data_IF_071363916407
#
_entry.id   IF_071363916407
#
_cell.length_a   1.000
_cell.length_b   1.000
_cell.length_c   1.000
_cell.angle_alpha   90.00
_cell.angle_beta   90.00
_cell.angle_gamma   90.00
#
_symmetry.space_group_name_H-M   'P 1'
#
loop_
_entity.id
_entity.type
_entity.pdbx_description
1 polymer ?
#
# COMPACT_ATOMS: atom_id res chain seq x y z
N UNK A 1 0.55 -14.98 6.89
CA UNK A 1 0.27 -13.92 5.70
C UNK A 1 1.10 -13.32 4.53
N UNK A 2 2.22 -13.54 4.80
CA UNK A 2 3.32 -12.70 3.30
C UNK A 2 4.17 -14.20 3.01
N UNK A 3 4.55 -14.56 4.08
CA UNK A 3 5.45 -15.83 3.18
C UNK A 3 4.70 -16.62 2.16
N UNK A 4 5.69 -17.40 1.36
CA UNK A 4 5.24 -18.04 0.46
C UNK A 4 4.58 -19.47 1.04
N UNK A 5 3.20 -19.52 0.51
CA UNK A 5 2.35 -20.12 1.10
C UNK A 5 2.16 -21.59 0.23
N UNK A 6 3.51 -22.10 0.40
CA UNK A 6 3.21 -23.21 -0.72
C UNK A 6 2.28 -24.40 -0.18
N UNK A 7 1.82 -24.64 0.26
CA UNK A 7 0.85 -25.77 1.51
C UNK A 7 -0.13 -25.03 0.44
N UNK A 8 -1.07 -24.22 0.39
CA UNK A 8 -2.41 -23.21 -0.23
C UNK A 8 -1.92 -22.03 -0.95
N UNK A 9 -1.41 -21.78 -2.34
CA UNK A 9 -1.04 -21.19 -3.41
C UNK A 9 -2.52 -20.25 -3.81
N UNK A 10 -3.55 -21.10 -3.66
CA UNK A 10 -4.79 -20.25 -4.03
C UNK A 10 -5.24 -19.16 -2.91
N UNK A 11 -4.39 -19.06 -1.99
CA UNK A 11 -4.92 -17.93 -0.69
C UNK A 11 -4.33 -16.46 -0.86
N UNK A 12 -5.05 -15.43 -0.68
CA UNK A 12 -4.34 -14.41 -1.05
C UNK A 12 -5.38 -13.36 0.60
N UNK A 13 -4.81 -12.45 0.98
CA UNK A 13 -5.50 -11.57 1.40
C UNK A 13 -4.82 -10.66 1.99
N UNK A 14 -5.55 -9.21 2.97
CA UNK A 14 -4.76 -7.90 2.79
C UNK A 14 -5.43 -7.57 4.50
N UNK A 15 -4.82 -6.89 5.06
CA UNK A 15 -5.75 -6.33 6.26
C UNK A 15 -5.25 -4.63 5.98
N UNK A 16 -6.61 -4.10 6.46
CA UNK A 16 -7.15 -2.37 6.70
C UNK A 16 -7.68 -2.42 7.88
N UNK A 17 -6.82 -0.89 8.19
CA UNK A 17 -7.43 0.00 9.39
C UNK A 17 -8.12 0.44 8.92
N UNK A 18 -9.61 1.16 9.58
CA UNK A 18 -9.93 2.09 9.25
C UNK A 18 -10.93 3.10 10.28
N UNK A 19 -10.94 4.03 10.23
CA UNK A 19 -11.33 5.18 10.81
C UNK A 19 -12.09 6.51 10.17
N UNK A 20 -12.89 6.76 10.94
CA UNK A 20 -13.79 8.37 10.76
C UNK A 20 -13.92 8.88 11.54
N UNK A 21 -14.59 10.05 11.62
CA UNK A 21 -14.58 11.11 12.89
C UNK A 21 -15.95 10.64 13.32
N UNK A 22 -15.80 10.73 14.79
CA UNK A 22 -17.24 10.30 15.56
C UNK A 22 -17.17 8.70 15.68
N UNK A 23 -16.22 7.61 14.79
CA UNK A 23 -16.37 6.50 14.89
C UNK A 23 -16.02 5.96 15.58
N UNK A 24 -15.54 4.56 16.12
CA UNK A 24 -14.38 3.69 16.74
C UNK A 24 -13.92 2.97 15.61
N UNK A 25 -12.16 3.14 16.12
CA UNK A 25 -11.43 2.52 14.77
C UNK A 25 -11.69 0.95 14.36
N UNK A 26 -11.68 0.43 13.77
CA UNK A 26 -11.92 -0.79 12.70
C UNK A 26 -10.88 -1.09 12.05
N UNK A 27 -10.89 -2.99 12.21
CA UNK A 27 -9.80 -3.58 11.26
C UNK A 27 -9.96 -4.88 10.36
N UNK A 28 -10.08 -4.72 9.42
CA UNK A 28 -10.96 -5.68 8.36
C UNK A 28 -9.49 -7.02 7.91
N UNK A 29 -10.38 -8.03 7.29
CA UNK A 29 -9.08 -9.07 7.08
C UNK A 29 -9.75 -9.02 5.70
N UNK A 30 -9.12 -9.31 4.81
CA UNK A 30 -10.05 -8.93 3.35
C UNK A 30 -9.06 -10.31 2.58
N UNK A 31 -9.99 -11.61 3.00
CA UNK A 31 -9.25 -12.63 2.85
C UNK A 31 -10.58 -13.62 1.47
N UNK A 32 -9.74 -13.90 0.10
CA UNK A 32 -10.19 -15.04 -0.37
C UNK A 32 -9.39 -16.44 -1.08
N UNK A 33 -9.95 -17.20 -1.87
CA UNK A 33 -9.17 -18.31 -1.79
C UNK A 33 -9.33 -18.87 -3.38
N UNK A 34 -9.31 -18.51 -3.80
CA UNK A 34 -9.64 -18.96 -5.78
C UNK A 34 -9.74 -20.13 -6.37
N UNK A 35 -9.18 -21.14 -5.55
CA UNK A 35 -10.14 -22.85 -5.51
C UNK A 35 -11.62 -22.54 -4.46
N UNK A 36 -12.24 -22.01 -4.56
CA UNK A 36 -13.86 -21.92 -3.51
C UNK A 36 -13.21 -22.70 -2.17
N UNK A 37 -12.15 -23.18 -1.68
CA UNK A 37 -12.19 -23.59 -0.25
C UNK A 37 -12.46 -22.76 0.99
N UNK A 38 -13.15 -22.77 1.21
CA UNK A 38 -14.54 -22.01 2.39
C UNK A 38 -13.55 -21.93 3.84
N UNK A 39 -12.76 -23.15 4.32
CA UNK A 39 -12.18 -23.43 5.56
C UNK A 39 -11.03 -23.81 5.49
N UNK A 40 -10.47 -22.67 4.82
CA UNK A 40 -8.55 -22.78 4.87
C UNK A 40 -7.70 -22.67 5.73
N UNK A 41 -7.37 -23.13 6.37
CA UNK A 41 -6.08 -23.33 7.68
C UNK A 41 -4.87 -22.26 7.70
N UNK A 42 -5.34 -21.71 6.71
CA UNK A 42 -3.79 -20.64 6.89
C UNK A 42 -4.54 -18.80 7.47
N UNK A 43 -5.50 -19.37 7.29
CA UNK A 43 -6.62 -18.07 8.33
C UNK A 43 -7.59 -18.56 9.57
N UNK A 44 -6.75 -19.63 9.85
CA UNK A 44 -7.16 -20.07 11.02
C UNK A 44 -6.37 -18.90 12.51
N UNK A 45 -7.56 -19.01 13.49
CA UNK A 45 -7.63 -17.47 14.66
C UNK A 45 -7.65 -16.68 14.20
N UNK A 46 -8.75 -16.06 13.07
CA UNK A 46 -9.35 -15.09 12.35
C UNK A 46 -11.05 -15.17 13.15
N UNK A 47 -11.18 -16.48 13.22
CA UNK A 47 -12.58 -16.51 14.09
C UNK A 47 -12.61 -16.41 15.43
N UNK A 48 -11.54 -16.51 16.16
CA UNK A 48 -11.20 -16.20 17.39
C UNK A 48 -10.97 -15.00 17.50
N UNK A 49 -11.07 -14.01 16.69
CA UNK A 49 -11.24 -12.52 17.33
C UNK A 49 -12.37 -12.14 17.92
N UNK A 50 -13.13 -11.43 18.27
CA UNK A 50 -14.13 -10.80 18.75
C UNK A 50 -13.77 -8.95 19.24
N UNK A 51 -14.99 -8.51 18.98
CA UNK A 51 -16.51 -8.56 18.36
C UNK A 51 -15.98 -9.04 16.50
N UNK A 52 -16.64 -9.97 15.92
CA UNK A 52 -16.11 -10.06 14.85
C UNK A 52 -17.40 -10.60 13.73
N UNK A 53 -17.13 -9.31 12.41
CA UNK A 53 -18.64 -9.78 11.58
C UNK A 53 -17.65 -10.68 10.55
N UNK A 54 -18.01 -11.42 10.37
CA UNK A 54 -17.52 -12.29 9.29
C UNK A 54 -18.66 -12.32 7.84
N UNK A 55 -18.41 -11.58 6.72
CA UNK A 55 -18.84 -11.62 5.66
C UNK A 55 -18.69 -12.93 4.48
N UNK A 56 -17.72 -13.74 4.88
CA UNK A 56 -17.12 -14.18 3.75
C UNK A 56 -18.53 -14.98 2.86
N UNK A 57 -18.05 -15.36 2.04
CA UNK A 57 -19.27 -16.25 0.94
C UNK A 57 -18.21 -16.42 0.31
N UNK A 58 -18.73 -17.73 -0.76
CA UNK A 58 -18.41 -18.22 -2.08
C UNK A 58 -19.32 -17.62 -3.30
N UNK A 59 -18.62 -16.46 -3.59
CA UNK A 59 -18.93 -15.73 -5.03
C UNK A 59 -17.51 -15.87 -6.66
N UNK A 60 -18.37 -15.58 -7.69
CA UNK A 60 -17.25 -15.24 -8.82
C UNK A 60 -16.57 -14.05 -8.29
N UNK A 61 -15.24 -14.13 -9.26
CA UNK A 61 -14.21 -13.39 -9.10
C UNK A 61 -14.81 -12.09 -9.50
N UNK A 62 -15.68 -12.04 -10.29
CA UNK A 62 -16.37 -10.34 -11.07
C UNK A 62 -17.37 -10.04 -9.97
N UNK A 63 -18.14 -11.21 -8.78
CA UNK A 63 -18.84 -10.43 -7.91
C UNK A 63 -17.59 -10.03 -6.58
N UNK A 64 -17.02 -10.71 -6.34
CA UNK A 64 -15.65 -10.08 -5.22
C UNK A 64 -14.95 -8.50 -5.86
N UNK A 65 -14.93 -8.56 -7.18
CA UNK A 65 -14.23 -7.50 -7.88
C UNK A 65 -15.20 -6.43 -7.30
N UNK A 66 -16.72 -6.46 -7.53
CA UNK A 66 -17.49 -5.41 -7.32
C UNK A 66 -17.91 -5.06 -5.75
N UNK A 67 -17.46 -6.20 -5.15
CA UNK A 67 -17.34 -6.44 -3.57
C UNK A 67 -16.53 -4.77 -3.04
N UNK A 68 -15.15 -4.94 -3.57
CA UNK A 68 -14.18 -4.30 -3.78
C UNK A 68 -14.32 -2.92 -3.79
N UNK A 69 -14.86 -2.59 -4.81
CA UNK A 69 -15.56 -1.36 -5.02
C UNK A 69 -15.96 -0.51 -4.01
N UNK A 70 -15.05 0.63 -4.12
CA UNK A 70 -15.62 1.35 -2.89
C UNK A 70 -16.38 3.24 -3.38
N UNK A 71 -16.83 3.93 -2.70
CA UNK A 71 -17.67 4.84 -3.09
C UNK A 71 -16.84 5.46 -4.51
N UNK A 72 -17.22 5.75 -5.18
CA UNK A 72 -16.99 6.60 -6.61
C UNK A 72 -17.25 8.60 -6.17
N UNK A 73 -16.46 8.75 -6.56
CA UNK A 73 -16.37 10.88 -6.83
C UNK A 73 -16.05 11.11 -5.31
N UNK A 74 -14.91 10.55 -4.82
CA UNK A 74 -14.62 11.37 -3.27
C UNK A 74 -12.91 11.65 -3.64
N UNK A 75 -12.94 12.69 -3.12
CA UNK A 75 -11.17 12.80 -3.23
C UNK A 75 -10.38 12.11 -2.43
N UNK A 76 -8.82 11.91 -2.86
CA UNK A 76 -8.52 10.75 -2.34
C UNK A 76 -6.83 11.35 -2.20
N UNK A 77 -6.13 11.17 -0.98
CA UNK A 77 -4.82 11.75 -0.61
C UNK A 77 -4.57 10.55 -0.15
N UNK A 78 -3.30 10.26 -0.91
CA UNK A 78 -2.79 8.49 -0.87
C UNK A 78 -1.37 8.72 -0.54
N UNK A 79 -0.61 7.89 0.13
CA UNK A 79 0.67 7.46 0.41
C UNK A 79 1.27 6.26 0.48
N UNK A 80 2.52 5.88 -0.22
CA UNK A 80 2.81 4.67 0.21
C UNK A 80 3.88 4.26 1.14
N UNK A 81 4.63 3.55 1.43
CA UNK A 81 5.93 3.25 2.15
C UNK A 81 5.80 1.74 2.19
N UNK A 82 6.88 0.42 1.67
CA UNK A 82 7.09 -0.64 2.25
C UNK A 82 7.93 -1.12 3.20
N UNK A 83 7.50 -2.18 4.08
CA UNK A 83 8.54 -2.60 4.64
C UNK A 83 8.54 -4.32 5.35
N UNK A 84 9.49 -4.88 6.06
CA UNK A 84 9.48 -6.36 6.32
C UNK A 84 8.29 -6.63 6.95
N UNK A 85 7.52 -7.68 6.53
CA UNK A 85 6.20 -8.48 7.01
C UNK A 85 6.28 -9.11 8.60
N UNK A 86 6.60 -8.51 9.43
CA UNK A 86 7.26 -8.37 10.73
C UNK A 86 6.43 -8.22 11.70
N UNK A 87 5.79 -9.04 12.77
CA UNK A 87 5.06 -8.47 14.05
C UNK A 87 5.21 -6.86 14.67
N UNK A 88 6.45 -6.83 14.63
CA UNK A 88 7.38 -5.50 15.39
C UNK A 88 6.60 -4.50 14.68
N UNK A 89 6.81 -4.59 12.60
CA UNK A 89 6.16 -3.25 11.58
C UNK A 89 4.94 -3.18 12.14
N UNK A 90 3.71 -4.53 11.84
CA UNK A 90 2.39 -4.59 12.28
C UNK A 90 1.92 -3.68 13.33
N UNK A 91 2.76 -3.72 14.25
CA UNK A 91 2.67 -3.05 15.90
C UNK A 91 2.87 -1.27 15.81
N UNK A 92 4.54 -1.36 15.08
CA UNK A 92 4.22 0.26 14.79
C UNK A 92 3.39 1.02 13.62
N UNK A 93 2.71 0.58 13.01
CA UNK A 93 1.87 0.70 12.11
C UNK A 93 0.18 0.90 12.90
N UNK A 94 0.07 -0.06 13.79
CA UNK A 94 -0.93 0.18 14.43
C UNK A 94 -1.08 1.35 15.47
N UNK A 95 0.43 1.33 16.14
CA UNK A 95 0.62 2.91 16.79
C UNK A 95 0.36 4.18 15.96
N UNK A 96 1.11 4.41 15.03
CA UNK A 96 1.50 5.51 14.06
C UNK A 96 0.11 5.66 13.57
N UNK A 97 -0.70 4.44 13.42
CA UNK A 97 -2.60 4.88 13.06
C UNK A 97 -3.61 5.28 14.16
N UNK A 98 -3.21 4.66 15.76
CA UNK A 98 -3.91 5.11 16.54
C UNK A 98 -3.71 6.61 17.06
N UNK A 99 -2.34 6.94 16.99
CA UNK A 99 -1.73 8.41 17.11
C UNK A 99 -2.26 9.58 15.97
N UNK A 100 -1.98 8.75 15.02
CA UNK A 100 -3.12 9.98 13.66
C UNK A 100 -4.17 10.09 13.99
N UNK A 101 -4.85 9.29 14.02
CA UNK A 101 -6.54 9.17 14.52
C UNK A 101 -7.11 9.95 15.84
N UNK A 102 -6.01 9.86 16.74
CA UNK A 102 -6.17 10.67 17.52
C UNK A 102 -6.49 12.49 17.88
N UNK A 103 -5.02 12.36 16.75
CA UNK A 103 -4.80 14.11 16.62
C UNK A 103 -5.81 14.45 15.59
N UNK A 104 -6.17 13.60 14.63
CA UNK A 104 -7.44 14.25 13.24
C UNK A 104 -8.45 13.85 14.16
N UNK A 105 -9.19 13.90 15.30
CA UNK A 105 -10.52 13.57 16.04
C UNK A 105 -10.88 15.67 16.13
N UNK A 106 -11.76 15.50 15.92
CA UNK A 106 -12.18 17.34 15.57
C UNK A 106 -11.73 17.92 14.59
N UNK A 107 -11.05 17.77 13.34
CA UNK A 107 -10.29 18.61 12.53
C UNK A 107 -10.33 18.12 11.03
N UNK A 108 -11.25 17.06 10.53
CA UNK A 108 -11.61 16.62 9.90
C UNK A 108 -13.08 16.58 9.37
N UNK A 109 -13.43 16.78 8.32
CA UNK A 109 -14.93 16.59 7.58
C UNK A 109 -15.41 15.37 8.59
N UNK A 110 -16.43 15.14 8.49
CA UNK A 110 -17.52 14.08 9.74
C UNK A 110 -17.58 12.92 8.14
N UNK A 111 -17.15 13.15 7.36
CA UNK A 111 -17.55 12.11 6.20
C UNK A 111 -15.98 11.48 5.52
N UNK A 112 -15.30 11.95 6.04
CA UNK A 112 -13.56 11.48 6.06
C UNK A 112 -13.51 10.13 6.58
N UNK A 113 -12.83 9.20 5.94
CA UNK A 113 -12.51 8.03 5.92
C UNK A 113 -10.91 8.04 6.08
N UNK A 114 -9.97 7.89 6.65
CA UNK A 114 -8.38 6.89 7.02
C UNK A 114 -8.97 5.93 6.86
N UNK A 115 -7.90 4.87 6.08
CA UNK A 115 -7.74 3.99 5.67
C UNK A 115 -6.14 4.17 5.54
N UNK A 116 -5.78 2.63 6.09
CA UNK A 116 -4.42 1.98 5.69
C UNK A 116 -4.35 0.36 5.86
N UNK A 117 -4.26 0.60 4.52
CA UNK A 117 -3.93 -0.82 3.69
C UNK A 117 -2.74 -1.22 3.69
N UNK A 118 -2.38 -2.80 4.31
CA UNK A 118 -1.36 -3.34 4.55
C UNK A 118 -1.63 -4.49 3.41
N UNK A 119 -0.68 -4.89 2.27
CA UNK A 119 -1.12 -5.94 1.42
C UNK A 119 0.47 -6.57 1.20
N UNK A 120 0.26 -7.58 1.27
CA UNK A 120 1.73 -8.81 1.21
C UNK A 120 2.28 -8.21 -0.39
N UNK A 121 3.99 -8.43 0.31
CA UNK A 121 4.43 -8.30 -1.28
C UNK A 121 5.19 -9.65 -1.06
N UNK A 122 5.15 -10.68 -1.11
CA UNK A 122 5.81 -11.64 -1.46
C UNK A 122 6.97 -11.91 -2.14
N UNK A 123 8.31 -12.53 -1.88
CA UNK A 123 9.63 -12.36 -2.51
C UNK A 123 9.49 -13.31 -3.85
N UNK A 124 8.31 -14.09 -3.96
CA UNK A 124 8.11 -14.65 -5.23
C UNK A 124 7.92 -13.51 -6.52
N UNK A 125 7.50 -12.35 -6.38
CA UNK A 125 7.66 -11.06 -7.06
C UNK A 125 9.12 -10.68 -7.46
N UNK A 126 9.81 -11.28 -7.04
CA UNK A 126 11.55 -10.90 -6.93
C UNK A 126 12.56 -12.77 -7.93
N UNK A 127 11.72 -13.62 -7.99
CA UNK A 127 11.99 -14.69 -8.65
C UNK A 127 11.81 -15.31 -10.09
N UNK A 128 11.13 -14.03 -10.77
CA UNK A 128 10.99 -14.45 -11.70
C UNK A 128 11.92 -14.10 -12.62
N UNK A 129 12.96 -13.42 -12.30
CA UNK A 129 14.17 -12.73 -13.40
C UNK A 129 14.05 -11.59 -13.49
N UNK A 130 14.72 -10.74 -13.81
CA UNK A 130 15.38 -9.31 -13.60
C UNK A 130 13.54 -8.79 -13.94
N UNK A 131 13.48 -7.66 -12.96
CA UNK A 131 12.49 -7.02 -13.33
C UNK A 131 12.67 -5.55 -12.83
N UNK A 132 12.35 -4.37 -13.99
CA UNK A 132 11.97 -2.76 -13.97
C UNK A 132 12.09 -2.40 -12.84
N UNK A 133 11.11 -2.78 -11.75
CA UNK A 133 10.71 -2.56 -10.26
C UNK A 133 11.91 -2.87 -9.22
N UNK A 134 13.13 -3.41 -9.43
CA UNK A 134 14.37 -2.69 -8.82
C UNK A 134 14.30 -4.45 -7.48
N UNK A 135 12.73 -5.17 -7.78
CA UNK A 135 12.32 -5.96 -6.57
C UNK A 135 13.33 -7.50 -6.52
N UNK A 136 14.64 -7.71 -7.46
CA UNK A 136 15.35 -8.89 -7.69
C UNK A 136 16.51 -8.28 -6.65
N UNK A 137 16.56 -7.29 -6.02
CA UNK A 137 17.89 -6.66 -5.49
C UNK A 137 17.54 -6.24 -4.28
N UNK A 138 16.21 -5.61 -4.02
CA UNK A 138 15.31 -5.03 -2.71
C UNK A 138 14.63 -5.66 -1.84
N UNK A 139 14.00 -6.98 -2.62
CA UNK A 139 12.77 -7.47 -1.94
C UNK A 139 13.33 -9.09 -1.05
N UNK A 140 14.56 -8.42 -0.47
CA UNK A 140 15.55 -9.70 -0.13
C UNK A 140 14.57 -10.33 1.18
N UNK A 141 13.15 -9.80 1.83
CA UNK A 141 12.33 -10.70 2.59
C UNK A 141 11.15 -10.51 2.17
N UNK A 142 10.26 -11.15 2.77
CA UNK A 142 8.63 -10.51 2.41
C UNK A 142 7.97 -9.46 3.40
N UNK A 143 7.67 -8.71 2.49
CA UNK A 143 7.16 -7.48 2.58
C UNK A 143 5.76 -7.11 3.09
N UNK A 144 5.18 -5.82 3.56
CA UNK A 144 4.00 -5.27 3.35
C UNK A 144 4.31 -4.16 2.49
N UNK A 145 3.12 -3.74 1.31
CA UNK A 145 3.02 -2.42 0.81
C UNK A 145 2.59 -2.13 1.48
N UNK A 146 2.48 -0.98 2.32
CA UNK A 146 1.69 0.05 3.04
C UNK A 146 0.74 1.53 2.62
N UNK A 147 -0.35 1.53 2.07
CA UNK A 147 -1.16 2.24 1.48
C UNK A 147 -1.61 3.23 2.72
N UNK A 148 -1.36 4.40 2.76
CA UNK A 148 -2.09 5.49 4.16
C UNK A 148 -2.98 6.35 3.05
N UNK A 149 -4.14 5.95 3.20
CA UNK A 149 -5.23 6.85 2.54
C UNK A 149 -6.17 7.63 3.03
N UNK A 150 -6.88 8.68 2.39
CA UNK A 150 -7.80 9.21 3.16
C UNK A 150 -8.72 9.57 1.99
N UNK A 151 -10.51 9.12 2.54
CA UNK A 151 -11.38 9.61 0.95
C UNK A 151 -12.28 10.80 1.51
N UNK A 152 -12.20 11.41 1.20
CA UNK A 152 -12.75 13.22 1.31
C UNK A 152 -13.86 13.10 0.29
N UNK A 153 -15.33 14.24 0.67
CA UNK A 153 -15.70 14.20 -0.22
C UNK A 153 -15.56 15.72 -0.90
N UNK A 154 -14.26 16.48 -0.19
CA UNK A 154 -14.02 17.87 -0.94
C UNK A 154 -12.54 18.00 -0.72
N UNK A 155 -11.65 18.56 -1.46
CA UNK A 155 -10.62 18.22 -1.46
C UNK A 155 -9.89 19.59 0.14
N UNK A 156 -10.49 19.83 0.96
CA UNK A 156 -10.66 21.31 1.95
C UNK A 156 -9.50 20.81 2.70
N UNK A 157 -9.67 19.09 3.27
CA UNK A 157 -8.48 18.95 4.43
C UNK A 157 -7.54 18.34 3.23
N UNK A 158 -7.36 18.29 2.32
CA UNK A 158 -5.88 17.68 1.68
C UNK A 158 -4.43 18.14 2.05
N UNK A 159 -4.09 19.27 2.59
CA UNK A 159 -3.40 20.12 2.69
C UNK A 159 -2.74 19.25 3.87
N UNK A 160 -3.73 19.72 4.88
CA UNK A 160 -3.68 18.67 6.26
C UNK A 160 -2.75 17.14 6.32
N UNK A 161 -3.69 16.78 5.52
CA UNK A 161 -3.63 15.40 5.30
C UNK A 161 -2.42 15.31 4.73
N UNK A 162 -1.94 15.52 3.62
CA UNK A 162 -0.45 15.62 2.91
C UNK A 162 0.38 16.07 3.90
N UNK A 163 0.21 16.38 5.02
CA UNK A 163 1.05 17.33 6.15
C UNK A 163 1.49 15.90 6.97
N UNK A 164 -0.04 14.95 7.11
CA UNK A 164 0.21 14.61 8.15
C UNK A 164 0.67 13.08 8.01
N UNK A 165 -0.07 12.51 6.42
CA UNK A 165 0.77 11.52 5.93
C UNK A 165 2.31 11.48 5.40
N UNK A 166 2.70 12.43 5.37
CA UNK A 166 4.26 12.73 4.96
C UNK A 166 5.01 12.25 6.60
N UNK A 167 4.30 12.90 7.31
CA UNK A 167 5.13 12.33 8.65
C UNK A 167 5.00 11.27 9.43
N UNK A 168 3.62 10.67 9.22
CA UNK A 168 3.31 9.26 9.19
C UNK A 168 4.24 7.97 8.55
N UNK A 169 4.41 8.52 7.10
CA UNK A 169 5.53 7.94 6.41
C UNK A 169 7.33 8.01 6.92
N UNK A 170 7.02 9.27 6.89
CA UNK A 170 8.48 9.45 7.42
C UNK A 170 9.09 8.82 8.88
N UNK A 171 7.79 8.46 9.74
CA UNK A 171 8.10 7.85 11.17
C UNK A 171 8.02 6.55 10.95
N UNK A 172 7.14 5.84 10.50
CA UNK A 172 7.23 4.06 9.70
C UNK A 172 8.56 4.20 9.31
N UNK A 173 9.10 4.67 7.77
CA UNK A 173 10.26 4.40 7.26
C UNK A 173 11.54 4.90 8.17
N UNK A 174 11.91 5.60 9.29
CA UNK A 174 12.65 6.21 10.14
C UNK A 174 12.72 4.30 10.51
N UNK A 175 11.72 4.13 11.56
CA UNK A 175 11.75 3.02 12.30
C UNK A 175 12.00 1.49 11.63
N UNK A 176 11.12 1.52 10.27
CA UNK A 176 12.27 0.64 9.31
C UNK A 176 13.53 0.49 9.60
N UNK A 177 14.13 1.18 9.18
CA UNK A 177 15.70 1.88 8.99
C UNK A 177 16.38 1.36 10.22
N UNK A 178 15.83 2.40 11.08
CA UNK A 178 16.39 1.79 12.55
C UNK A 178 16.90 0.20 12.55
N UNK A 179 15.75 -0.44 12.58
CA UNK A 179 15.39 -2.04 12.82
C UNK A 179 15.97 -2.95 11.60
N UNK A 180 16.38 -2.32 10.70
CA UNK A 180 16.70 -2.95 9.38
C UNK A 180 15.97 -4.03 8.68
N UNK A 181 14.50 -3.34 8.82
CA UNK A 181 13.23 -3.75 8.31
C UNK A 181 12.45 -3.19 7.21
N UNK A 182 13.19 -2.09 6.39
CA UNK A 182 13.33 -1.25 4.66
C UNK A 182 13.25 -2.30 4.31
N UNK A 183 12.00 -1.88 2.92
CA UNK A 183 11.98 -2.14 1.92
C UNK A 183 11.96 -0.84 0.79
N UNK A 184 12.78 -0.38 0.31
CA UNK A 184 13.03 1.02 -0.55
C UNK A 184 11.68 1.16 -1.54
N UNK A 185 11.08 0.13 -2.04
CA UNK A 185 10.38 -0.26 -3.18
C UNK A 185 9.02 0.55 -2.91
N UNK A 186 8.67 1.61 -3.62
CA UNK A 186 7.63 2.26 -3.53
C UNK A 186 6.56 2.28 -4.51
N UNK A 187 5.39 1.52 -4.08
CA UNK A 187 4.25 1.33 -5.33
C UNK A 187 3.68 2.13 -6.01
N UNK A 188 4.07 2.57 -7.14
CA UNK A 188 3.74 4.04 -7.85
C UNK A 188 2.27 3.71 -8.03
N UNK A 189 1.85 3.26 -7.83
CA UNK A 189 0.03 3.42 -8.00
C UNK A 189 -0.50 4.00 -6.31
N UNK A 190 -0.15 4.02 -5.73
CA UNK A 190 -0.17 4.23 -4.20
C UNK A 190 0.31 5.83 -4.01
N UNK A 191 1.79 6.04 -4.49
CA UNK A 191 2.29 7.14 -4.37
C UNK A 191 1.79 8.59 -4.52
N UNK A 192 2.15 9.21 -3.84
CA UNK A 192 1.80 10.85 -3.55
C UNK A 192 2.14 11.72 -4.31
N UNK A 193 2.05 12.50 -4.93
CA UNK A 193 3.09 13.80 -6.27
C UNK A 193 4.17 13.76 -5.28
N UNK A 194 4.20 14.19 -4.15
CA UNK A 194 5.55 14.65 -3.26
C UNK A 194 6.34 13.46 -2.84
N UNK A 195 6.18 11.69 -3.55
CA UNK A 195 7.13 11.26 -3.35
C UNK A 195 8.06 10.78 -4.58
N UNK A 196 9.10 10.44 -4.82
CA UNK A 196 9.73 9.73 -5.84
C UNK A 196 9.48 8.12 -5.59
N UNK A 197 8.64 7.20 -6.20
CA UNK A 197 8.20 6.00 -6.87
C UNK A 197 9.25 5.32 -7.13
N UNK A 198 9.67 6.26 -8.43
CA UNK A 198 10.53 5.88 -9.85
C UNK A 198 12.10 5.75 -8.89
N UNK A 199 12.88 6.54 -7.87
CA UNK A 199 13.90 6.33 -7.00
C UNK A 199 14.14 4.94 -6.56
N UNK A 200 13.23 4.52 -5.98
CA UNK A 200 13.12 2.63 -5.64
C UNK A 200 13.03 1.69 -6.34
N UNK A 201 13.43 2.07 -7.92
CA UNK A 201 13.64 0.88 -8.67
C UNK A 201 14.80 1.10 -8.70
N UNK A 202 16.06 1.90 -7.78
CA UNK A 202 17.31 1.36 -8.50
C UNK A 202 18.05 2.26 -9.55
N UNK A 203 19.31 2.59 -9.63
CA UNK A 203 20.23 3.23 -9.98
C UNK A 203 20.19 2.79 -11.61
N UNK A 204 20.73 1.36 -11.95
CA UNK A 204 20.85 0.38 -13.08
C UNK A 204 19.21 1.04 -14.38
N UNK A 205 18.21 0.13 -13.11
CA UNK A 205 16.77 0.64 -13.81
C UNK A 205 16.10 1.57 -14.45
N UNK A 206 16.79 3.27 -13.50
CA UNK A 206 16.65 4.29 -13.34
C UNK A 206 17.20 4.73 -15.32
N UNK A 207 18.72 4.75 -15.40
CA UNK A 207 19.39 4.31 -16.07
C UNK A 207 18.62 3.60 -17.85
N UNK A 208 18.19 2.46 -17.23
CA UNK A 208 17.62 1.68 -18.50
C UNK A 208 15.96 2.40 -18.53
N UNK A 209 15.31 2.99 -17.70
CA UNK A 209 14.24 3.90 -18.09
C UNK A 209 14.52 4.75 -19.30
N UNK A 210 15.62 5.59 -18.66
CA UNK A 210 15.85 6.87 -19.11
C UNK A 210 16.72 6.62 -20.71
N UNK A 211 17.62 5.75 -21.25
CA UNK A 211 17.60 5.31 -22.35
C UNK A 211 16.40 4.32 -23.35
N UNK A 212 15.59 3.73 -22.68
CA UNK A 212 14.46 3.50 -23.35
C UNK A 212 13.52 4.79 -23.84
N UNK A 213 13.50 5.62 -22.80
CA UNK A 213 12.71 6.87 -23.15
C UNK A 213 13.31 7.28 -24.58
N UNK A 214 14.65 7.82 -24.43
CA UNK A 214 15.75 8.57 -25.26
C UNK A 214 15.50 7.71 -26.70
N UNK A 215 14.86 5.96 -26.49
CA UNK A 215 15.03 5.52 -27.59
C UNK A 215 13.63 5.59 -28.41
N UNK A 216 13.08 5.75 -27.75
CA UNK A 216 11.03 5.42 -28.65
C UNK A 216 10.13 6.76 -28.46
N UNK A 217 10.78 8.10 -27.23
CA UNK A 217 10.15 8.97 -27.23
C UNK A 217 11.28 9.94 -27.48
N UNK A 218 11.77 9.90 -28.52
CA UNK A 218 12.95 11.27 -28.23
C UNK A 218 13.04 12.78 -28.09
N UNK A 219 11.53 12.92 -28.19
CA UNK A 219 11.28 14.35 -28.28
C UNK A 219 10.41 14.83 -26.79
N UNK A 220 10.58 13.58 -25.89
CA UNK A 220 10.27 13.97 -24.61
C UNK A 220 8.23 13.97 -24.51
N UNK A 221 7.55 13.58 -25.62
CA UNK A 221 6.02 13.51 -25.71
C UNK A 221 5.66 12.97 -24.06
N UNK A 222 5.93 11.84 -23.83
CA UNK A 222 5.26 11.50 -22.72
C UNK A 222 6.11 12.34 -21.18
N UNK A 223 7.49 12.90 -21.34
CA UNK A 223 8.20 13.77 -20.24
C UNK A 223 7.37 15.04 -20.06
N UNK A 224 6.79 15.63 -20.88
CA UNK A 224 6.69 17.03 -20.97
C UNK A 224 5.40 17.40 -21.72
N UNK A 225 4.09 16.90 -22.21
CA UNK A 225 3.01 16.58 -22.59
C UNK A 225 1.73 16.20 -22.19
N UNK A 226 2.11 15.19 -21.29
CA UNK A 226 1.28 14.52 -20.63
C UNK A 226 1.00 14.41 -19.10
N UNK A 227 0.06 15.37 -18.90
CA UNK A 227 -0.26 15.90 -17.54
C UNK A 227 0.06 14.80 -16.39
N UNK A 228 0.26 14.87 -15.00
CA UNK A 228 0.08 13.91 -14.07
C UNK A 228 1.16 12.74 -14.40
N UNK A 229 1.18 11.62 -13.65
CA UNK A 229 2.32 10.38 -13.39
C UNK A 229 3.49 10.99 -13.15
N UNK A 230 4.06 9.68 -12.81
CA UNK A 230 5.65 10.21 -11.81
C UNK A 230 6.46 10.56 -13.82
N UNK A 231 7.48 11.12 -13.55
CA UNK A 231 8.34 11.59 -14.73
C UNK A 231 9.38 10.77 -14.35
N UNK A 232 10.07 10.33 -15.54
CA UNK A 232 11.87 9.68 -15.44
C UNK A 232 12.56 10.47 -15.15
N UNK A 233 12.47 11.69 -15.83
CA UNK A 233 13.37 13.10 -15.96
C UNK A 233 13.36 14.05 -14.70
N UNK A 234 11.79 13.58 -13.82
CA UNK A 234 11.94 14.44 -12.47
C UNK A 234 12.45 13.43 -11.27
N UNK A 235 12.76 11.93 -11.35
CA UNK A 235 13.11 11.25 -10.44
C UNK A 235 14.64 11.52 -10.03
N UNK A 236 14.97 11.75 -8.49
CA UNK A 236 16.18 11.88 -8.07
C UNK A 236 16.80 10.30 -8.39
N UNK A 237 18.29 10.78 -8.53
CA UNK A 237 19.40 9.49 -8.84
C UNK A 237 19.00 8.70 -7.53
N UNK A 238 19.10 7.61 -7.76
CA UNK A 238 19.45 6.43 -6.47
C UNK A 238 20.77 6.58 -6.10
#
# INVERSE_FOLDING_TARGET
MVRENEENPAESGFVSLSWGPGRDPSVAFITANVDGVSKSSSFAGLADLGPLIDTRSAVPNSEFVKQLQGTLGLYNVWFTQSFHATMEMGRKVLEVFEALIADLEGKLDENATIIFVMTPLSTNYANNGPNILGLNEELTEPSIVLQVECLLPTPNDEALLTEKFEAVIDEIFEHAARTGQSTIFKYINYAHQTQDPLQSYGGDNQDFLEKVAQTYDPNGFFQHRVSGGFKISKSNRA
#
